data_IF_019601846244
#
_entry.id   IF_019601846244
#
_cell.length_a   1.000
_cell.length_b   1.000
_cell.length_c   1.000
_cell.angle_alpha   90.00
_cell.angle_beta   90.00
_cell.angle_gamma   90.00
#
_symmetry.space_group_name_H-M   'P 1'
#
loop_
_entity.id
_entity.type
_entity.pdbx_description
1 polymer ?
#
# COMPACT_ATOMS: atom_id res chain seq x y z
N UNK A 1 27.86 4.86 -5.32
CA UNK A 1 27.02 3.49 -5.44
C UNK A 1 25.78 3.93 -4.14
N UNK A 2 26.03 3.20 -2.88
CA UNK A 2 25.15 3.06 -1.91
C UNK A 2 23.94 4.18 -2.35
N UNK A 3 24.02 5.72 -2.32
CA UNK A 3 22.42 6.37 -2.45
C UNK A 3 21.76 5.71 -3.67
N UNK A 4 22.25 5.55 -4.89
CA UNK A 4 21.65 5.11 -6.11
C UNK A 4 21.03 3.78 -5.84
N UNK A 5 21.55 2.83 -5.46
CA UNK A 5 21.05 1.58 -4.92
C UNK A 5 19.99 1.58 -3.65
N UNK A 6 20.88 2.76 -2.75
CA UNK A 6 19.23 2.76 -2.28
C UNK A 6 17.93 3.75 -2.63
N UNK A 7 18.01 4.45 -3.60
CA UNK A 7 17.15 4.67 -4.40
C UNK A 7 16.60 4.47 -5.21
N UNK A 8 16.98 2.99 -6.17
CA UNK A 8 16.50 2.24 -6.68
C UNK A 8 15.47 1.20 -5.84
N UNK A 9 15.97 1.05 -4.54
CA UNK A 9 14.91 -0.33 -4.19
C UNK A 9 13.92 0.94 -3.39
N UNK A 10 14.23 1.78 -3.05
CA UNK A 10 12.78 2.71 -2.46
C UNK A 10 12.20 2.65 -3.74
N UNK A 11 12.15 2.77 -4.94
CA UNK A 11 11.50 3.20 -5.95
C UNK A 11 10.72 1.87 -6.20
N UNK A 12 11.29 0.65 -6.02
CA UNK A 12 10.67 -0.46 -6.67
C UNK A 12 9.50 -1.04 -5.73
N UNK A 13 10.38 -0.67 -4.35
CA UNK A 13 9.27 -1.24 -3.09
C UNK A 13 7.89 -0.44 -3.30
N UNK A 14 7.83 1.00 -3.48
CA UNK A 14 7.11 1.49 -3.22
C UNK A 14 6.35 1.53 -4.05
N UNK A 15 6.30 1.56 -5.81
CA UNK A 15 5.72 1.27 -7.25
C UNK A 15 5.27 -0.20 -6.97
N UNK A 16 5.84 -1.33 -6.38
CA UNK A 16 5.01 -2.42 -6.04
C UNK A 16 3.74 -2.29 -4.76
N UNK A 17 4.16 -1.83 -3.66
CA UNK A 17 3.01 -1.29 -3.09
C UNK A 17 1.47 -0.50 -3.51
N UNK A 18 2.04 0.60 -4.35
CA UNK A 18 0.84 1.41 -5.11
C UNK A 18 0.69 0.14 -6.17
N UNK A 19 1.04 -0.25 -6.99
CA UNK A 19 0.36 -1.38 -7.21
C UNK A 19 -0.52 -2.11 -6.65
N UNK A 20 -0.66 -2.58 -5.44
CA UNK A 20 -1.38 -3.73 -4.63
C UNK A 20 -2.13 -3.12 -3.85
N UNK A 21 -2.08 -1.29 -4.19
CA UNK A 21 -3.00 -0.65 -3.35
C UNK A 21 -4.44 -0.28 -4.53
N UNK A 22 -4.03 -0.07 -5.45
CA UNK A 22 -4.98 0.06 -7.17
C UNK A 22 -5.46 -1.47 -6.87
N UNK A 23 -5.29 -2.64 -6.54
CA UNK A 23 -5.90 -4.06 -6.90
C UNK A 23 -6.61 -3.77 -5.64
N UNK A 24 -6.50 -3.28 -4.38
CA UNK A 24 -7.23 -3.60 -3.28
C UNK A 24 -8.50 -2.80 -3.54
N UNK A 25 -7.98 -1.20 -4.42
CA UNK A 25 -9.44 -0.25 -4.05
C UNK A 25 -10.67 -0.53 -5.39
N UNK A 26 -10.10 -1.12 -6.25
CA UNK A 26 -10.83 -2.23 -7.43
C UNK A 26 -11.79 -3.15 -6.95
N UNK A 27 -10.77 -4.09 -5.95
CA UNK A 27 -11.49 -5.17 -5.67
C UNK A 27 -12.79 -4.81 -4.62
N UNK A 28 -12.06 -3.49 -3.57
CA UNK A 28 -13.39 -2.95 -2.67
C UNK A 28 -14.81 -2.56 -3.42
N UNK A 29 -14.17 -1.72 -4.58
CA UNK A 29 -15.57 -1.31 -5.31
C UNK A 29 -16.07 -2.33 -5.87
N UNK A 30 -15.56 -3.83 -6.12
CA UNK A 30 -16.22 -4.84 -6.55
C UNK A 30 -17.57 -5.16 -5.20
N UNK A 31 -16.52 -5.35 -3.83
CA UNK A 31 -17.12 -6.08 -3.04
C UNK A 31 -18.42 -4.58 -2.58
N UNK A 32 -18.06 -4.00 -3.03
CA UNK A 32 -19.35 -3.17 -2.47
C UNK A 32 -20.82 -2.93 -3.55
N UNK A 33 -20.34 -3.25 -4.88
CA UNK A 33 -21.33 -3.86 -5.66
C UNK A 33 -22.20 -4.68 -5.35
N UNK A 34 -21.28 -6.02 -4.97
CA UNK A 34 -21.90 -7.51 -4.38
C UNK A 34 -22.86 -7.19 -3.66
N UNK A 35 -22.33 -6.74 -2.42
CA UNK A 35 -23.04 -6.44 -1.42
C UNK A 35 -24.47 -5.67 -1.13
N UNK A 36 -24.83 -4.37 -2.44
CA UNK A 36 -25.23 -3.57 -2.93
C UNK A 36 -26.62 -4.71 -3.45
N UNK A 37 -26.41 -5.68 -4.14
CA UNK A 37 -27.10 -6.37 -5.00
C UNK A 37 -28.13 -7.48 -4.03
N UNK A 38 -27.07 -7.05 -3.07
CA UNK A 38 -27.45 -8.74 -1.83
C UNK A 38 -28.29 -8.10 -1.00
N UNK A 39 -28.53 -6.90 -1.10
CA UNK A 39 -28.75 -6.26 -0.12
C UNK A 39 -28.75 -5.89 1.68
N UNK A 40 -27.55 -6.51 1.75
CA UNK A 40 -26.52 -6.83 2.71
C UNK A 40 -25.84 -5.42 3.20
N UNK A 41 -24.85 -5.16 4.37
CA UNK A 41 -24.15 -4.52 4.96
C UNK A 41 -22.67 -4.84 4.67
N UNK A 42 -21.85 -4.02 4.06
CA UNK A 42 -20.35 -3.79 4.11
C UNK A 42 -20.13 -4.31 5.50
N UNK A 43 -19.00 -5.05 5.65
CA UNK A 43 -17.81 -5.23 7.15
C UNK A 43 -17.60 -3.60 7.26
N UNK A 44 -17.22 -3.46 8.53
CA UNK A 44 -16.43 -2.06 8.49
C UNK A 44 -15.50 -2.09 8.03
N UNK A 45 -14.54 -2.86 8.69
CA UNK A 45 -13.22 -3.38 7.78
C UNK A 45 -13.37 -3.01 6.03
N UNK A 46 -13.98 -3.66 5.73
CA UNK A 46 -14.17 -3.43 3.80
C UNK A 46 -14.46 -1.50 3.76
N UNK A 47 -15.34 -0.89 4.64
CA UNK A 47 -15.60 0.54 4.63
C UNK A 47 -14.81 1.35 4.38
N UNK A 48 -13.86 0.96 5.55
CA UNK A 48 -12.64 2.08 6.03
C UNK A 48 -11.57 1.53 5.06
N UNK A 49 -11.25 0.43 4.18
CA UNK A 49 -10.06 0.08 3.51
C UNK A 49 -9.59 1.64 2.59
N UNK A 50 -10.84 1.61 1.81
CA UNK A 50 -10.65 2.93 1.08
C UNK A 50 -9.57 3.89 1.51
N UNK A 51 -9.75 4.94 2.63
CA UNK A 51 -9.49 5.87 3.42
C UNK A 51 -7.52 5.37 3.86
N UNK A 52 -7.69 4.62 3.93
CA UNK A 52 -6.95 3.63 4.59
C UNK A 52 -5.58 3.22 3.48
N UNK A 53 -6.38 3.09 2.52
CA UNK A 53 -5.19 2.62 1.07
C UNK A 53 -4.95 4.32 0.54
N UNK A 54 -5.51 5.40 0.41
CA UNK A 54 -5.63 6.53 0.05
C UNK A 54 -4.46 7.24 1.09
N UNK A 55 -4.57 7.07 2.52
CA UNK A 55 -3.46 7.47 3.74
C UNK A 55 -1.98 6.56 2.77
N UNK A 56 -1.95 5.32 2.28
CA UNK A 56 -1.31 4.29 2.18
C UNK A 56 0.00 4.94 0.62
N UNK A 57 -1.18 5.31 -0.01
CA UNK A 57 -0.96 5.90 -1.45
C UNK A 57 0.24 7.45 -1.42
N UNK A 58 -0.27 8.30 -0.06
CA UNK A 58 0.59 9.25 0.23
C UNK A 58 1.49 9.01 0.75
N UNK A 59 1.76 7.86 1.24
CA UNK A 59 3.24 7.96 1.61
C UNK A 59 3.89 7.28 1.01
N UNK A 60 3.53 6.66 0.00
CA UNK A 60 4.14 5.55 -1.27
C UNK A 60 4.96 6.95 -2.15
N UNK A 61 3.68 7.83 -2.28
CA UNK A 61 4.58 8.81 -3.60
C UNK A 61 5.50 9.39 -3.01
N UNK A 62 5.64 9.70 -1.45
CA UNK A 62 6.63 10.51 -1.12
C UNK A 62 7.98 9.26 -0.87
N UNK A 63 7.96 8.37 -0.45
CA UNK A 63 9.14 7.32 -0.90
C UNK A 63 9.79 7.43 -2.48
N UNK A 64 8.43 7.42 -2.91
CA UNK A 64 9.32 7.67 -4.78
C UNK A 64 9.76 8.88 -4.97
N UNK A 65 9.55 9.93 -4.47
CA UNK A 65 10.33 11.49 -4.42
C UNK A 65 11.32 11.51 -3.48
N UNK A 66 11.46 10.55 -2.55
CA UNK A 66 12.64 10.96 -1.73
C UNK A 66 13.95 9.37 -2.80
N UNK A 67 13.18 8.45 -3.07
CA UNK A 67 14.19 7.55 -3.99
C UNK A 67 14.58 8.00 -5.29
N UNK A 68 14.05 9.00 -6.38
CA UNK A 68 14.31 9.77 -6.72
C UNK A 68 15.49 10.54 -6.71
N UNK A 69 15.53 11.39 -5.76
CA UNK A 69 16.29 12.73 -5.12
C UNK A 69 17.75 11.45 -5.08
N UNK A 70 17.53 10.19 -4.22
CA UNK A 70 18.42 9.16 -4.19
C UNK A 70 19.41 9.09 -4.96
N UNK A 71 18.37 8.83 -6.30
CA UNK A 71 19.19 8.27 -7.17
C UNK A 71 19.70 9.38 -8.21
N UNK A 72 19.30 10.31 -7.94
CA UNK A 72 20.07 11.44 -8.94
C UNK A 72 21.08 12.59 -7.85
N UNK A 73 21.15 12.26 -6.89
CA UNK A 73 22.17 12.71 -6.05
C UNK A 73 23.53 12.66 -6.52
N UNK A 74 24.22 13.98 -7.16
CA UNK A 74 25.97 14.01 -7.12
C UNK A 74 26.64 13.98 -6.33
N UNK A 75 26.53 14.80 -5.02
CA UNK A 75 27.16 14.94 -3.87
C UNK A 75 26.64 14.22 -2.41
N UNK A 76 27.30 13.16 -2.07
CA UNK A 76 26.47 12.20 -1.25
C UNK A 76 26.46 13.03 0.16
N UNK A 77 24.70 13.36 -0.22
CA UNK A 77 23.96 13.61 1.05
C UNK A 77 23.35 12.51 1.97
N UNK A 78 24.36 12.93 3.57
CA UNK A 78 24.16 12.04 4.48
C UNK A 78 22.60 12.01 5.00
N UNK A 79 21.50 12.90 4.85
CA UNK A 79 20.64 13.25 5.68
C UNK A 79 19.59 12.63 4.68
N UNK A 80 19.89 12.76 3.10
CA UNK A 80 18.82 12.24 2.38
C UNK A 80 18.72 10.95 2.36
N UNK A 81 20.32 10.07 2.32
CA UNK A 81 20.27 8.47 3.07
C UNK A 81 19.72 7.72 3.99
N UNK A 82 19.83 8.29 5.31
CA UNK A 82 19.20 8.40 6.57
C UNK A 82 17.82 8.39 6.11
N UNK A 83 17.25 9.43 5.89
CA UNK A 83 15.78 9.59 5.43
C UNK A 83 15.17 8.11 4.33
N UNK A 84 16.01 7.92 3.01
CA UNK A 84 15.97 6.83 2.51
C UNK A 84 15.69 5.57 3.30
N UNK A 85 16.74 5.34 4.33
CA UNK A 85 16.94 3.98 4.97
C UNK A 85 15.35 3.74 6.04
N UNK A 86 15.29 5.21 6.36
CA UNK A 86 13.97 5.05 7.46
C UNK A 86 12.94 4.75 6.89
N UNK A 87 12.43 5.40 5.48
CA UNK A 87 11.25 5.13 4.56
C UNK A 87 11.65 3.52 4.09
N UNK A 88 12.39 3.09 4.02
CA UNK A 88 12.77 1.38 3.43
C UNK A 88 12.11 0.28 4.27
N UNK A 89 12.07 0.72 5.94
CA UNK A 89 12.32 0.25 6.93
C UNK A 89 10.47 0.33 7.16
N UNK A 90 9.82 1.53 7.15
CA UNK A 90 8.70 1.74 7.31
C UNK A 90 7.70 0.84 5.90
N UNK A 91 8.39 1.01 5.03
CA UNK A 91 7.88 0.83 3.45
C UNK A 91 7.67 -0.75 3.71
N UNK A 92 8.63 -1.74 4.47
CA UNK A 92 8.92 -3.16 5.18
C UNK A 92 7.52 -3.64 6.08
N UNK A 93 7.67 -2.22 6.82
CA UNK A 93 6.42 -3.07 8.28
C UNK A 93 5.12 -2.64 7.46
N UNK A 94 5.24 -1.57 6.49
CA UNK A 94 4.20 -1.48 6.32
C UNK A 94 3.41 -2.92 4.95
N UNK A 95 4.14 -3.35 4.15
CA UNK A 95 3.98 -4.49 3.65
C UNK A 95 3.62 -5.41 4.86
N UNK A 96 3.50 -5.77 5.74
CA UNK A 96 3.10 -6.59 6.86
C UNK A 96 1.81 -6.52 7.20
N UNK A 97 1.53 -4.98 7.61
CA UNK A 97 0.48 -5.04 8.17
C UNK A 97 -0.86 -4.66 7.00
N UNK A 98 -0.28 -4.55 5.36
CA UNK A 98 -1.24 -4.62 4.40
C UNK A 98 -1.79 -6.08 3.93
N UNK A 99 -0.44 -7.03 4.49
CA UNK A 99 -0.94 -8.22 4.03
C UNK A 99 -2.22 -8.76 5.40
N UNK A 100 -2.25 -8.38 6.24
CA UNK A 100 -3.14 -8.62 7.59
C UNK A 100 -4.60 -8.03 7.38
N UNK A 101 -4.78 -6.55 6.82
CA UNK A 101 -5.79 -5.95 6.53
C UNK A 101 -6.34 -6.45 5.00
N UNK A 102 -5.37 -6.79 4.00
CA UNK A 102 -6.14 -7.36 3.24
C UNK A 102 -7.15 -8.63 3.08
N UNK A 103 -6.32 -9.20 4.17
CA UNK A 103 -7.05 -10.51 4.24
C UNK A 103 -8.78 -9.99 4.80
N UNK A 104 -8.07 -9.54 5.61
CA UNK A 104 -9.61 -9.31 6.94
C UNK A 104 -10.63 -7.88 6.51
N UNK A 105 -10.21 -6.87 4.88
CA UNK A 105 -10.76 -6.47 4.35
C UNK A 105 -11.93 -7.30 2.83
N UNK A 106 -11.29 -8.15 2.68
CA UNK A 106 -11.42 -8.66 1.36
C UNK A 106 -11.24 -10.10 1.68
N UNK A 107 -10.66 -10.67 1.91
CA UNK A 107 -11.11 -12.77 1.85
C UNK A 107 -11.92 -12.78 2.63
N UNK A 108 -11.95 -12.60 4.27
CA UNK A 108 -12.83 -13.06 5.22
C UNK A 108 -14.45 -12.76 4.38
N UNK A 109 -14.80 -11.13 4.39
CA UNK A 109 -15.94 -10.89 3.46
C UNK A 109 -16.38 -11.79 2.11
N UNK A 110 -15.55 -12.13 1.22
CA UNK A 110 -15.39 -13.22 0.15
C UNK A 110 -15.73 -14.17 1.18
N UNK A 111 -15.29 -14.91 1.84
CA UNK A 111 -15.75 -16.12 2.05
C UNK A 111 -17.08 -16.73 3.01
N UNK A 112 -17.22 -15.41 3.68
CA UNK A 112 -18.52 -14.76 4.75
C UNK A 112 -19.88 -15.13 3.59
N UNK A 113 -19.37 -14.23 2.70
CA UNK A 113 -20.58 -14.45 1.70
C UNK A 113 -20.80 -15.85 0.81
N UNK A 114 -19.45 -16.33 0.64
CA UNK A 114 -19.89 -18.30 0.23
C UNK A 114 -20.31 -18.60 1.16
N UNK A 115 -20.50 -18.94 2.40
CA UNK A 115 -21.72 -19.58 3.37
C UNK A 115 -22.87 -19.05 3.37
N UNK A 116 -23.29 -18.05 2.98
CA UNK A 116 -25.00 -17.77 2.98
C UNK A 116 -25.35 -18.32 1.34
N UNK A 117 -24.54 -18.10 0.21
CA UNK A 117 -24.98 -19.02 -0.96
C UNK A 117 -25.15 -20.42 -0.41
#
# INVERSE_FOLDING_TARGET
MKYKILGVVNIISAAIVLLIQIGLLRSVIKLYSLYQSLNTQLPITTTLSPFLSVAIIGIMLYVLYIGFKLVTVKDGDTRLFKKGVVLLVITIAMVFLLTAFSVLSIIVPIYTMTEYL
#
